data_IF_931237502440
#
_entry.id   IF_931237502440
#
_cell.length_a   1.000
_cell.length_b   1.000
_cell.length_c   1.000
_cell.angle_alpha   90.00
_cell.angle_beta   90.00
_cell.angle_gamma   90.00
#
_symmetry.space_group_name_H-M   'P 1'
#
loop_
_entity.id
_entity.type
_entity.pdbx_description
1 polymer ?
#
# COMPACT_ATOMS: atom_id res chain seq x y z
N UNK A 1 2.67 -1.76 16.11
CA UNK A 1 1.71 -0.16 15.77
C UNK A 1 2.74 0.47 15.28
N UNK A 2 2.27 0.93 13.63
CA UNK A 2 3.55 1.72 13.03
C UNK A 2 3.61 2.87 13.20
N UNK A 3 4.82 3.80 13.69
CA UNK A 3 4.40 5.11 14.30
C UNK A 3 3.78 6.58 12.99
N UNK A 4 4.14 5.97 11.75
CA UNK A 4 3.62 6.42 10.37
C UNK A 4 2.26 6.43 10.22
N UNK A 5 1.61 5.15 10.42
CA UNK A 5 0.44 5.06 10.70
C UNK A 5 -0.72 6.18 11.82
N UNK A 6 0.34 6.61 12.87
CA UNK A 6 -0.30 7.22 13.67
C UNK A 6 -0.18 8.50 13.55
N UNK A 7 0.84 9.41 13.17
CA UNK A 7 1.37 10.81 13.09
C UNK A 7 1.80 10.96 11.52
N UNK A 8 2.45 10.09 11.06
CA UNK A 8 3.03 10.16 9.62
C UNK A 8 2.32 11.03 8.99
N UNK A 9 2.62 11.91 7.72
CA UNK A 9 1.75 13.07 7.14
C UNK A 9 0.95 12.30 5.89
N UNK A 10 0.09 12.49 5.60
CA UNK A 10 -1.12 11.26 4.84
C UNK A 10 -0.97 12.06 2.99
N UNK A 11 -0.79 11.44 2.13
CA UNK A 11 -0.99 11.38 0.76
C UNK A 11 -1.12 10.65 0.08
N UNK A 12 -2.33 10.97 -0.77
CA UNK A 12 -3.06 9.98 -1.84
C UNK A 12 -2.25 9.95 -2.85
N UNK A 13 -1.67 8.79 -3.64
CA UNK A 13 -1.03 9.14 -4.81
C UNK A 13 -1.86 8.33 -5.62
N UNK A 14 -3.22 7.73 -6.20
CA UNK A 14 -3.86 7.35 -6.46
C UNK A 14 -5.39 7.80 -6.15
N UNK A 15 -6.32 7.75 -6.99
CA UNK A 15 -7.70 7.59 -6.58
C UNK A 15 -8.65 7.52 -7.85
N UNK A 16 -8.97 6.19 -7.87
CA UNK A 16 -10.32 6.40 -9.24
C UNK A 16 -11.56 6.08 -8.53
N UNK A 17 -12.25 5.51 -8.99
CA UNK A 17 -13.85 4.60 -8.90
C UNK A 17 -13.72 3.59 -8.04
N UNK A 18 -12.83 2.74 -8.54
CA UNK A 18 -12.40 0.81 -7.53
C UNK A 18 -11.02 1.03 -6.94
N UNK A 19 -10.50 1.63 -6.59
CA UNK A 19 -9.26 1.86 -6.08
C UNK A 19 -8.85 3.34 -5.44
N UNK A 20 -8.38 3.50 -4.51
CA UNK A 20 -7.39 4.29 -3.57
C UNK A 20 -5.99 3.57 -3.33
N UNK A 21 -5.02 4.64 -3.20
CA UNK A 21 -3.87 4.18 -3.06
C UNK A 21 -3.42 5.36 -2.41
N UNK A 22 -2.64 5.21 -1.01
CA UNK A 22 -2.15 6.51 -0.32
C UNK A 22 -1.01 5.76 0.20
N UNK A 23 0.01 7.26 0.77
CA UNK A 23 1.18 6.77 1.47
C UNK A 23 0.75 7.21 2.99
N UNK A 24 1.40 7.11 4.03
CA UNK A 24 1.66 7.65 5.10
C UNK A 24 3.48 8.38 5.58
N UNK A 25 3.54 8.93 5.85
CA UNK A 25 5.38 9.47 5.71
C UNK A 25 5.60 9.82 7.11
N UNK A 26 6.55 9.48 8.15
CA UNK A 26 6.91 9.80 9.41
C UNK A 26 8.49 10.13 9.48
N UNK A 27 8.97 11.14 8.57
CA UNK A 27 10.63 11.12 8.60
C UNK A 27 11.20 9.84 7.48
N UNK A 28 11.96 9.34 8.25
CA UNK A 28 12.28 8.05 7.00
C UNK A 28 11.48 6.70 6.94
N UNK A 29 10.19 6.96 7.97
CA UNK A 29 9.71 5.41 7.84
C UNK A 29 8.25 6.03 6.85
N UNK A 30 8.28 5.01 6.01
CA UNK A 30 7.05 5.38 5.25
C UNK A 30 6.05 3.81 4.96
N UNK A 31 4.75 3.93 5.21
CA UNK A 31 3.93 3.06 4.85
C UNK A 31 2.88 3.45 3.41
N UNK A 32 2.73 2.57 2.95
CA UNK A 32 2.13 2.51 1.65
C UNK A 32 0.79 1.72 1.63
N UNK A 33 -0.36 1.86 1.30
CA UNK A 33 -1.84 1.02 1.43
C UNK A 33 -2.07 1.28 0.05
N UNK A 34 -2.56 0.15 -0.53
CA UNK A 34 -3.69 0.31 -1.69
C UNK A 34 -4.67 -0.39 -1.33
N UNK A 35 -6.45 -0.12 -1.52
CA UNK A 35 -7.28 -0.16 -1.29
C UNK A 35 -8.50 -0.41 -2.21
N UNK A 36 -8.95 -1.99 -2.56
CA UNK A 36 -10.01 -2.11 -3.46
C UNK A 36 -10.97 -1.80 -3.15
N UNK A 37 -11.81 -0.61 -3.32
CA UNK A 37 -13.04 -0.13 -2.97
C UNK A 37 -14.42 -0.32 -3.88
N UNK A 38 -14.37 -1.53 -4.84
CA UNK A 38 -15.34 -2.01 -5.75
C UNK A 38 -15.36 -3.45 -6.12
N UNK A 39 -16.25 -4.32 -6.82
CA UNK A 39 -16.65 -5.43 -7.00
C UNK A 39 -15.57 -6.13 -7.70
N UNK A 40 -14.39 -5.58 -8.22
CA UNK A 40 -13.99 -6.30 -9.61
C UNK A 40 -12.30 -5.84 -8.64
N UNK A 41 -11.54 -7.35 -9.31
CA UNK A 41 -10.16 -7.34 -8.80
C UNK A 41 -9.28 -6.59 -9.36
N UNK A 42 -8.50 -5.75 -8.73
CA UNK A 42 -7.98 -4.53 -9.36
C UNK A 42 -6.08 -4.96 -9.23
N UNK A 43 -5.21 -4.75 -9.90
CA UNK A 43 -3.89 -4.62 -10.17
C UNK A 43 -3.46 -3.19 -9.82
N UNK A 44 -2.50 -3.22 -9.09
CA UNK A 44 -1.46 -1.60 -9.11
C UNK A 44 -0.22 -1.75 -9.18
N UNK A 45 1.13 -0.86 -9.70
CA UNK A 45 1.81 -1.38 -9.41
C UNK A 45 2.54 -0.96 -8.20
N UNK A 46 3.44 -1.89 -7.85
CA UNK A 46 3.84 -1.67 -6.46
C UNK A 46 4.71 -0.65 -6.68
N UNK A 47 4.97 0.10 -5.33
CA UNK A 47 6.04 1.81 -5.34
C UNK A 47 7.13 1.48 -5.46
N UNK A 48 8.12 0.18 -5.17
CA UNK A 48 9.27 -0.35 -5.56
C UNK A 48 9.04 -2.02 -5.82
N UNK A 49 10.31 -2.40 -6.71
CA UNK A 49 10.51 -3.20 -6.77
C UNK A 49 11.80 -4.32 -5.81
N UNK A 50 11.92 -3.21 -4.81
CA UNK A 50 12.05 -3.66 -3.46
C UNK A 50 10.98 -4.75 -2.66
N UNK A 51 11.80 -5.33 -1.72
CA UNK A 51 11.12 -6.45 -0.87
C UNK A 51 10.95 -5.71 0.06
N UNK A 52 9.10 -5.84 0.10
CA UNK A 52 8.34 -5.58 0.80
C UNK A 52 8.55 -6.25 2.43
N UNK A 53 8.95 -5.38 3.46
CA UNK A 53 9.50 -5.02 4.46
C UNK A 53 8.69 -6.65 5.21
N UNK A 54 9.26 -7.19 6.57
CA UNK A 54 8.57 -8.47 7.32
C UNK A 54 6.49 -8.38 7.28
N UNK A 55 6.79 -6.98 7.75
CA UNK A 55 5.20 -6.54 8.50
C UNK A 55 3.82 -6.01 7.20
N UNK A 56 3.82 -7.23 6.06
CA UNK A 56 2.70 -7.25 5.25
C UNK A 56 1.55 -7.38 6.11
N UNK A 57 0.42 -6.39 5.90
CA UNK A 57 -1.48 -6.93 6.46
C UNK A 57 -1.93 -6.82 5.10
N UNK A 58 -2.06 -8.43 5.11
CA UNK A 58 -2.97 -8.50 3.85
C UNK A 58 -4.58 -8.61 4.91
N UNK A 59 -5.76 -7.57 3.93
CA UNK A 59 -6.94 -7.98 3.78
C UNK A 59 -7.68 -8.39 2.73
N UNK A 60 -8.49 -9.48 2.86
CA UNK A 60 -9.45 -10.50 1.90
C UNK A 60 -8.65 -10.57 0.89
N UNK A 61 -7.26 -11.63 1.18
CA UNK A 61 -6.56 -12.40 0.52
C UNK A 61 -5.91 -11.22 -0.41
N UNK A 62 -5.55 -9.72 -0.05
CA UNK A 62 -4.80 -8.75 -1.07
C UNK A 62 -3.55 -9.37 -0.96
N UNK A 63 -2.74 -9.27 -2.15
CA UNK A 63 -1.20 -9.89 -2.06
C UNK A 63 -0.01 -8.79 -2.36
N UNK A 64 1.20 -8.78 -2.75
CA UNK A 64 2.08 -8.44 -3.57
C UNK A 64 2.52 -9.70 -4.47
N UNK A 65 2.15 -9.63 -5.75
CA UNK A 65 2.86 -10.16 -6.59
C UNK A 65 3.77 -9.89 -7.43
N UNK A 66 5.33 -10.10 -7.70
CA UNK A 66 6.20 -9.47 -8.50
C UNK A 66 6.01 -8.33 -8.44
N UNK A 67 5.80 -7.08 -9.35
CA UNK A 67 5.77 -5.71 -9.45
C UNK A 67 4.54 -5.04 -8.68
N UNK A 68 3.56 -6.01 -8.52
CA UNK A 68 2.48 -5.40 -8.74
C UNK A 68 1.31 -5.73 -6.92
N UNK A 69 0.67 -5.26 -6.49
CA UNK A 69 -0.47 -5.34 -5.29
C UNK A 69 -1.46 -5.86 -6.13
N UNK A 70 -2.27 -7.21 -5.80
CA UNK A 70 -3.34 -7.81 -6.59
C UNK A 70 -4.14 -7.30 -5.51
N UNK A 71 -5.07 -7.35 -5.86
CA UNK A 71 -6.50 -6.56 -4.47
C UNK A 71 -7.89 -7.63 -5.16
N UNK A 72 -8.04 -8.16 -4.50
CA UNK A 72 -9.71 -8.80 -4.94
C UNK A 72 -10.53 -7.91 -4.44
N UNK A 73 -12.05 -7.44 -4.56
CA UNK A 73 -13.07 -7.11 -4.26
C UNK A 73 -13.12 -6.72 -2.56
N UNK A 74 -13.22 -5.09 -2.82
CA UNK A 74 -13.38 -5.05 -1.02
C UNK A 74 -12.21 -5.18 0.14
N UNK A 75 -10.80 -5.44 -0.84
CA UNK A 75 -9.51 -5.67 -0.19
C UNK A 75 -9.00 -4.94 -0.14
N UNK A 76 -7.53 -4.70 1.37
CA UNK A 76 -6.56 -3.70 1.08
C UNK A 76 -5.31 -4.63 1.51
N UNK A 77 -4.11 -3.46 0.91
CA UNK A 77 -2.76 -4.00 1.30
C UNK A 77 -2.15 -2.98 2.19
N UNK A 78 -1.31 -3.42 3.06
CA UNK A 78 -0.83 -2.21 3.70
C UNK A 78 0.98 -3.03 3.86
N UNK A 79 1.24 -2.03 3.62
CA UNK A 79 3.40 -2.23 3.13
C UNK A 79 3.93 -1.48 3.85
N UNK A 80 4.81 -1.38 4.80
CA UNK A 80 5.96 -0.49 5.01
C UNK A 80 6.67 -0.90 4.18
N UNK A 81 7.62 0.73 3.65
CA UNK A 81 8.41 0.55 3.04
C UNK A 81 10.03 0.64 3.69
N UNK A 82 10.96 -0.23 2.94
CA UNK A 82 12.12 0.73 3.63
C UNK A 82 12.78 2.18 3.25
N UNK A 83 13.65 2.90 3.53
CA UNK A 83 14.07 4.36 3.50
C UNK A 83 14.34 4.58 2.05
N UNK A 84 13.46 5.19 1.17
CA UNK A 84 13.91 6.00 0.11
C UNK A 84 13.45 5.10 -0.91
N UNK A 85 12.57 4.37 -1.03
CA UNK A 85 11.85 3.73 -2.10
C UNK A 85 11.01 4.36 -2.89
N UNK A 86 10.57 5.90 -2.79
CA UNK A 86 9.89 6.70 -3.15
C UNK A 86 9.93 8.22 -3.65
N UNK A 87 11.65 7.63 -3.64
CA UNK A 87 12.50 9.28 -4.00
C UNK A 87 12.21 9.39 -5.32
#
# INVERSE_FOLDING_TARGET
>A
AHPALRTGRFETLHVDEHQWVLRRVLGTDTVWAAFNLGPHTVRHPLPTTGEAGDEVLSVQGAKAEAEHAVLPPWSALILPLPHGALA
#
